data_IF_229411165426
#
_entry.id   IF_229411165426
#
_cell.length_a   1.000
_cell.length_b   1.000
_cell.length_c   1.000
_cell.angle_alpha   90.00
_cell.angle_beta   90.00
_cell.angle_gamma   90.00
#
_symmetry.space_group_name_H-M   'P 1'
#
loop_
_entity.id
_entity.type
_entity.pdbx_description
1 polymer ?
#
# COMPACT_ATOMS: atom_id res chain seq x y z
N UNK A 1 -16.90 12.37 -13.00
CA UNK A 1 -16.31 13.29 -12.74
C UNK A 1 -14.93 12.79 -11.12
N UNK A 2 -13.80 13.01 -11.99
CA UNK A 2 -12.97 12.87 -11.78
C UNK A 2 -11.97 14.18 -10.70
N UNK A 3 -11.99 13.71 -8.99
CA UNK A 3 -11.67 14.47 -8.05
C UNK A 3 -9.97 14.23 -8.28
N UNK A 4 -9.62 15.52 -9.11
CA UNK A 4 -8.04 15.18 -8.57
C UNK A 4 -7.35 15.64 -6.73
N UNK A 5 -7.06 14.77 -6.75
CA UNK A 5 -5.95 15.27 -4.85
C UNK A 5 -4.49 14.97 -5.04
N UNK A 6 -4.10 16.15 -4.27
CA UNK A 6 -2.55 15.81 -4.50
C UNK A 6 -2.56 15.84 -2.93
N UNK A 7 -1.24 14.74 -2.43
CA UNK A 7 -1.08 14.26 -1.17
C UNK A 7 -0.04 15.11 -0.69
N UNK A 8 0.35 15.79 0.22
CA UNK A 8 1.54 16.79 0.53
C UNK A 8 2.68 15.44 0.77
N UNK A 9 3.84 16.47 0.54
CA UNK A 9 5.21 15.61 0.89
C UNK A 9 5.11 15.32 1.84
N UNK A 10 5.82 14.49 2.51
CA UNK A 10 6.26 13.86 3.70
C UNK A 10 7.84 13.69 3.70
N UNK A 11 8.36 13.94 4.47
CA UNK A 11 9.80 13.86 4.53
C UNK A 11 10.35 13.07 6.36
N UNK A 12 10.66 12.05 5.90
CA UNK A 12 10.73 10.92 6.69
C UNK A 12 12.07 10.86 7.57
N UNK A 13 12.52 11.43 8.97
CA UNK A 13 13.93 11.59 9.48
C UNK A 13 14.75 10.19 9.72
N UNK A 14 14.46 8.67 8.62
CA UNK A 14 15.17 7.69 8.70
C UNK A 14 15.92 7.13 7.14
N UNK A 15 17.05 6.72 7.07
CA UNK A 15 17.40 6.17 5.90
C UNK A 15 16.70 5.34 5.01
N UNK A 16 16.58 5.58 3.85
CA UNK A 16 15.43 5.11 2.59
C UNK A 16 15.60 3.48 3.07
N UNK A 17 16.49 3.20 3.34
CA UNK A 17 16.47 1.21 3.49
C UNK A 17 15.81 0.82 4.80
N UNK A 18 15.50 1.57 5.49
CA UNK A 18 14.77 1.69 7.21
C UNK A 18 13.24 2.34 6.85
N UNK A 19 12.99 2.98 5.84
CA UNK A 19 11.66 3.27 5.40
C UNK A 19 11.30 2.36 4.47
N UNK A 20 11.92 1.54 3.61
CA UNK A 20 11.19 0.62 2.52
C UNK A 20 11.17 -0.72 3.55
N UNK A 21 12.03 -0.99 4.39
CA UNK A 21 11.90 -2.30 5.66
C UNK A 21 10.54 -1.85 6.12
N UNK A 22 9.91 -0.81 6.68
CA UNK A 22 9.19 -0.52 7.38
C UNK A 22 7.89 -0.60 6.44
N UNK A 23 8.50 -0.34 5.02
CA UNK A 23 6.77 0.20 4.05
C UNK A 23 6.77 -1.72 3.81
N UNK A 24 7.16 -2.55 3.37
CA UNK A 24 7.18 -4.25 3.61
C UNK A 24 6.39 -4.36 4.54
N UNK A 25 6.73 -4.33 6.00
CA UNK A 25 6.49 -4.65 6.91
C UNK A 25 4.64 -4.07 7.15
N UNK A 26 4.15 -3.48 6.47
CA UNK A 26 2.56 -3.17 6.31
C UNK A 26 2.50 -4.26 6.02
N UNK A 27 2.29 -5.29 5.10
CA UNK A 27 2.08 -6.19 4.59
C UNK A 27 2.05 -7.58 4.71
N UNK A 28 0.86 -8.78 5.03
CA UNK A 28 0.00 -8.91 4.55
C UNK A 28 -1.38 -7.61 5.27
N UNK A 29 -0.83 -7.58 6.57
CA UNK A 29 -1.85 -6.65 7.55
C UNK A 29 -1.18 -5.20 7.86
N UNK A 30 -1.80 -4.56 8.41
CA UNK A 30 -1.45 -2.93 8.78
C UNK A 30 -2.74 -2.27 10.08
N UNK A 31 -2.18 -2.53 10.91
CA UNK A 31 -3.37 -1.99 12.27
C UNK A 31 -3.67 -0.56 11.90
N UNK A 32 -2.83 0.40 11.38
CA UNK A 32 -2.70 1.46 11.54
C UNK A 32 -3.62 2.00 9.86
N UNK A 33 -3.99 0.87 9.14
CA UNK A 33 -4.81 1.08 7.87
C UNK A 33 -6.16 0.31 7.96
N UNK A 34 -7.05 0.61 9.07
CA UNK A 34 -8.03 -0.16 9.48
C UNK A 34 -8.96 -0.66 8.22
N UNK A 35 -9.11 0.03 7.36
CA UNK A 35 -9.48 -0.47 5.76
C UNK A 35 -8.83 -1.35 5.44
N UNK A 36 -7.99 -2.06 5.37
CA UNK A 36 -6.83 -2.86 5.00
C UNK A 36 -7.01 -3.97 5.60
N UNK A 37 -7.88 -4.77 5.35
CA UNK A 37 -7.85 -6.04 5.73
C UNK A 37 -6.75 -7.59 5.44
N UNK A 38 -6.01 -7.33 4.36
CA UNK A 38 -5.20 -8.09 4.15
C UNK A 38 -4.35 -8.24 2.66
N UNK A 39 -3.40 -8.63 2.28
CA UNK A 39 -3.11 -8.72 0.94
C UNK A 39 -2.15 -10.27 0.52
N UNK A 40 -2.39 -10.67 -0.53
CA UNK A 40 -1.30 -12.25 -1.15
C UNK A 40 -1.02 -11.28 -2.00
N UNK A 41 0.42 -11.54 -2.44
CA UNK A 41 1.60 -11.89 -3.18
C UNK A 41 1.13 -12.30 -4.61
N UNK A 42 0.59 -11.69 -6.13
CA UNK A 42 0.51 -12.43 -7.27
C UNK A 42 1.70 -13.07 -8.10
N UNK A 43 2.41 -11.42 -8.06
CA UNK A 43 3.71 -12.09 -8.76
C UNK A 43 4.66 -11.30 -7.80
N UNK A 44 5.92 -11.86 -8.45
CA UNK A 44 7.02 -11.07 -7.59
C UNK A 44 8.23 -11.57 -8.93
N UNK A 45 8.98 -10.11 -9.34
CA UNK A 45 9.77 -9.69 -10.15
C UNK A 45 11.17 -9.35 -9.87
N UNK A 46 12.49 -9.55 -9.88
CA UNK A 46 13.75 -9.26 -9.46
C UNK A 46 14.58 -8.88 -10.93
N UNK A 47 15.41 -7.83 -11.36
CA UNK A 47 15.83 -7.26 -12.30
C UNK A 47 17.15 -7.94 -11.74
N UNK A 48 17.80 -8.35 -13.04
CA UNK A 48 19.35 -9.42 -12.97
C UNK A 48 20.60 -8.33 -12.14
N UNK A 49 20.34 -7.16 -12.28
CA UNK A 49 21.38 -6.19 -11.51
C UNK A 49 20.84 -5.84 -10.32
N UNK A 50 19.98 -6.03 -9.57
CA UNK A 50 18.99 -6.51 -8.42
C UNK A 50 18.71 -4.66 -8.16
N UNK A 51 18.55 -3.77 -8.97
CA UNK A 51 18.26 -2.21 -9.18
C UNK A 51 16.52 -2.48 -8.86
N UNK A 52 15.93 -3.44 -9.41
CA UNK A 52 14.66 -3.30 -9.25
C UNK A 52 13.88 -4.42 -8.88
N UNK A 53 12.85 -4.32 -7.77
CA UNK A 53 11.76 -5.12 -7.36
C UNK A 53 10.58 -4.82 -7.51
N UNK A 54 9.76 -5.47 -8.39
CA UNK A 54 8.64 -5.54 -8.61
C UNK A 54 7.22 -6.43 -7.88
N UNK A 55 6.95 -6.46 -7.01
CA UNK A 55 5.71 -6.74 -6.40
C UNK A 55 4.31 -6.71 -6.81
N UNK A 56 3.76 -7.46 -6.91
CA UNK A 56 2.17 -7.34 -7.23
C UNK A 56 0.94 -8.00 -6.14
N UNK A 57 0.65 -7.18 -5.53
CA UNK A 57 0.08 -7.79 -4.72
C UNK A 57 -1.97 -7.40 -4.66
N UNK A 58 -2.57 -8.94 -4.69
CA UNK A 58 -4.01 -8.32 -3.92
C UNK A 58 -4.36 -8.12 -2.94
N UNK A 59 -5.13 -6.90 -2.97
CA UNK A 59 -5.93 -6.45 -1.75
C UNK A 59 -6.93 -6.60 -1.24
N UNK A 60 -7.72 -7.09 0.08
CA UNK A 60 -9.00 -7.13 0.37
C UNK A 60 -8.98 -5.91 1.31
N UNK A 61 -10.14 -4.97 0.93
CA UNK A 61 -10.10 -3.82 1.74
C UNK A 61 -11.54 -3.66 1.97
N UNK A 62 -12.28 -3.39 3.59
CA UNK A 62 -13.43 -3.05 3.88
C UNK A 62 -13.86 -1.89 3.38
N UNK A 63 -14.84 -1.41 2.71
CA UNK A 63 -14.91 -0.36 1.75
C UNK A 63 -16.51 -0.14 2.53
N UNK A 64 -16.28 0.63 3.62
CA UNK A 64 -17.93 0.86 3.79
C UNK A 64 -18.32 1.67 3.17
N UNK A 65 -19.59 1.06 1.71
CA UNK A 65 -20.32 2.39 1.26
C UNK A 65 -21.42 3.33 2.53
N UNK A 66 -21.02 4.70 2.08
CA UNK A 66 -21.86 5.60 2.13
C UNK A 66 -23.23 5.53 2.07
N UNK A 67 -23.80 6.06 3.96
CA UNK A 67 -25.56 5.04 4.01
C UNK A 67 -26.40 5.75 2.45
N UNK A 68 -25.92 6.99 1.69
CA UNK A 68 -26.83 7.27 0.64
C UNK A 68 -26.61 6.39 -0.40
N UNK A 69 -25.74 5.51 -0.47
CA UNK A 69 -25.91 4.78 -1.47
C UNK A 69 -26.29 2.75 -0.92
N UNK A 70 -26.33 2.73 0.07
CA UNK A 70 -27.07 1.42 0.99
C UNK A 70 -29.00 1.14 0.11
N UNK A 71 -29.35 2.33 -0.15
CA UNK A 71 -31.08 2.49 -0.41
C UNK A 71 -31.13 1.83 -1.92
#
# INVERSE_FOLDING_TARGET
MVQKYQSPVRVYRYPFELVMAAYEKRFPTCPMIPVFLGSDITSEFHSEDGAVDIIERRCRLNVDAPYLLKK
#
